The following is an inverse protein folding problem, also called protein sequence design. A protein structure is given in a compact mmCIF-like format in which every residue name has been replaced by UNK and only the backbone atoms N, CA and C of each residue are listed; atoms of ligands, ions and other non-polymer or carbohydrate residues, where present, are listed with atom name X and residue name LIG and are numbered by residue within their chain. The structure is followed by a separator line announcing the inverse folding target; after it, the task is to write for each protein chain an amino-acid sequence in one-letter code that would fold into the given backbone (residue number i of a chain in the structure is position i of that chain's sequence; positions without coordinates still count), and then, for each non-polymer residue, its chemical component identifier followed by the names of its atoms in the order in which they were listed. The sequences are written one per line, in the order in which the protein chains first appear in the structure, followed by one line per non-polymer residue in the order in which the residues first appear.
data_IF_301605727628
#
_entry.id   IF_301605727628
#
_cell.length_a   1.000
_cell.length_b   1.000
_cell.length_c   1.000
_cell.angle_alpha   90.00
_cell.angle_beta   90.00
_cell.angle_gamma   90.00
#
_symmetry.space_group_name_H-M   'P 1'
#
loop_
_entity.id
_entity.type
_entity.pdbx_description
1 polymer ?
#
# COMPACT_ATOMS: atom_id res chain seq x y z
N UNK A 1 -30.44 14.23 -17.46
CA UNK A 1 -31.66 13.50 -17.39
C UNK A 1 -31.14 12.69 -15.95
N UNK A 2 -31.41 12.84 -14.71
CA UNK A 2 -31.10 12.19 -13.05
C UNK A 2 -32.16 11.04 -13.36
N UNK A 3 -32.00 9.96 -13.43
CA UNK A 3 -32.77 8.87 -12.95
C UNK A 3 -32.93 8.95 -11.60
N UNK A 4 -34.10 9.60 -11.29
CA UNK A 4 -34.05 8.72 -9.58
C UNK A 4 -34.18 7.99 -9.06
N UNK A 5 -33.15 7.36 -7.65
CA UNK A 5 -33.14 6.37 -7.36
C UNK A 5 -34.58 5.93 -6.79
N UNK A 6 -34.68 4.44 -7.23
CA UNK A 6 -35.93 3.73 -7.68
C UNK A 6 -35.86 3.40 -5.99
N UNK A 7 -37.41 3.62 -5.44
CA UNK A 7 -37.41 2.80 -3.82
C UNK A 7 -36.98 1.50 -3.67
N UNK A 8 -37.11 0.52 -4.63
CA UNK A 8 -36.98 -0.59 -4.86
C UNK A 8 -35.17 -1.08 -4.18
N UNK A 9 -34.49 -0.06 -4.73
CA UNK A 9 -33.13 -0.47 -4.88
C UNK A 9 -32.80 0.47 -3.31
N UNK A 10 -33.45 1.26 -2.77
CA UNK A 10 -33.27 1.00 -0.98
C UNK A 10 -33.88 0.50 -0.46
N UNK A 11 -34.62 -0.85 -1.09
CA UNK A 11 -35.26 -1.96 -0.08
C UNK A 11 -34.05 -3.07 -0.23
N UNK A 12 -33.75 -3.20 -1.58
CA UNK A 12 -32.62 -4.15 -1.50
C UNK A 12 -31.20 -3.59 -0.71
N UNK A 13 -31.14 -2.40 -1.42
CA UNK A 13 -30.01 -1.64 0.50
C UNK A 13 -29.50 -2.48 1.16
N UNK A 14 -30.86 -2.33 1.86
CA UNK A 14 -31.14 -2.75 3.54
C UNK A 14 -30.63 -4.47 3.71
N UNK A 15 -31.03 -5.24 2.70
CA UNK A 15 -31.32 -6.56 2.41
C UNK A 15 -29.44 -6.91 2.28
N UNK A 16 -28.96 -6.23 1.52
CA UNK A 16 -27.15 -5.96 1.39
C UNK A 16 -26.42 -5.88 2.31
N UNK A 17 -27.09 -4.82 3.09
CA UNK A 17 -26.45 -4.33 4.64
C UNK A 17 -26.44 -5.54 5.35
N UNK A 18 -27.76 -5.84 5.71
CA UNK A 18 -28.04 -7.24 6.93
C UNK A 18 -27.07 -8.55 6.26
N UNK A 19 -27.18 -8.94 4.94
CA UNK A 19 -26.55 -9.83 4.21
C UNK A 19 -24.70 -9.71 4.79
N UNK A 20 -24.38 -8.36 4.25
CA UNK A 20 -22.74 -8.26 4.86
C UNK A 20 -22.30 -8.37 6.22
N UNK A 21 -23.22 -7.72 6.78
CA UNK A 21 -23.17 -7.90 8.34
C UNK A 21 -23.60 -9.51 8.79
N UNK A 22 -24.01 -9.90 8.34
CA UNK A 22 -24.27 -11.28 9.01
C UNK A 22 -22.69 -12.33 8.42
N UNK A 23 -22.12 -11.56 7.44
CA UNK A 23 -21.21 -12.39 6.76
C UNK A 23 -19.88 -12.05 7.16
N UNK A 24 -19.98 -10.77 7.89
CA UNK A 24 -18.51 -9.95 8.67
C UNK A 24 -19.14 -10.59 10.62
N UNK A 25 -19.73 -11.18 10.97
CA UNK A 25 -19.89 -11.70 12.29
C UNK A 25 -20.22 -13.12 12.19
N UNK A 26 -19.87 -13.22 11.06
CA UNK A 26 -18.93 -15.22 10.94
C UNK A 26 -17.93 -14.67 11.59
N UNK A 27 -17.65 -15.28 12.73
CA UNK A 27 -16.02 -15.06 13.70
C UNK A 27 -15.44 -16.22 13.00
N UNK A 28 -15.31 -17.22 12.12
CA UNK A 28 -14.65 -18.24 11.49
C UNK A 28 -14.33 -17.69 10.19
N UNK A 29 -14.12 -16.22 9.74
CA UNK A 29 -13.63 -15.72 8.39
C UNK A 29 -12.62 -14.64 9.27
N UNK A 30 -12.20 -14.82 10.25
CA UNK A 30 -10.68 -14.48 10.93
C UNK A 30 -9.80 -15.06 9.78
N UNK A 31 -8.94 -14.80 9.39
CA UNK A 31 -7.72 -15.04 8.33
C UNK A 31 -6.58 -15.32 10.46
N UNK A 32 -5.75 -16.80 10.20
CA UNK A 32 -5.45 -16.44 11.19
C UNK A 32 -3.94 -15.64 11.45
N UNK A 33 -3.76 -15.30 12.33
CA UNK A 33 -2.85 -13.68 12.44
C UNK A 33 -1.16 -14.40 12.14
N UNK A 34 -0.91 -13.76 10.90
CA UNK A 34 0.22 -13.79 10.76
C UNK A 34 1.46 -14.54 11.50
N UNK A 35 1.45 -14.70 12.50
CA UNK A 35 2.30 -14.64 13.90
C UNK A 35 1.84 -15.98 14.55
N UNK A 36 0.41 -16.69 14.12
CA UNK A 36 0.57 -18.22 14.13
C UNK A 36 0.67 -18.69 13.46
N UNK A 37 0.20 -18.58 11.66
CA UNK A 37 1.30 -19.40 11.25
C UNK A 37 2.82 -19.15 10.67
N UNK A 38 3.35 -18.08 10.86
CA UNK A 38 5.08 -18.51 10.86
C UNK A 38 5.40 -19.43 11.69
N UNK A 39 4.39 -19.86 13.09
CA UNK A 39 4.77 -20.94 14.00
C UNK A 39 5.12 -21.93 14.00
N UNK A 40 4.24 -22.47 12.89
CA UNK A 40 3.67 -24.07 12.77
C UNK A 40 4.33 -24.15 10.91
N UNK A 41 4.33 -23.52 10.52
CA UNK A 41 5.67 -23.74 9.24
C UNK A 41 6.76 -23.09 9.16
N UNK A 42 7.65 -23.77 10.11
CA UNK A 42 8.93 -23.03 9.69
C UNK A 42 9.59 -23.63 8.21
N UNK A 43 9.51 -22.48 7.75
CA UNK A 43 10.54 -22.48 6.47
C UNK A 43 11.31 -21.28 6.76
N UNK A 44 12.62 -22.06 6.72
CA UNK A 44 13.60 -20.58 7.10
C UNK A 44 13.52 -20.00 5.81
N UNK A 45 13.62 -18.73 5.57
CA UNK A 45 13.50 -17.85 4.19
C UNK A 45 15.38 -18.02 3.79
N UNK A 46 15.36 -18.86 3.18
CA UNK A 46 16.51 -19.22 2.21
C UNK A 46 17.71 -17.59 2.00
N UNK A 47 18.67 -17.44 2.79
CA UNK A 47 19.47 -16.13 2.21
C UNK A 47 20.21 -16.01 0.83
N UNK A 48 19.63 -14.57 0.41
CA UNK A 48 19.62 -14.65 -0.60
C UNK A 48 20.92 -14.89 -1.12
N UNK A 49 21.62 -15.58 -1.25
CA UNK A 49 22.97 -15.39 -1.30
C UNK A 49 23.89 -16.55 -2.87
N UNK A 50 23.02 -17.18 -3.77
CA UNK A 50 23.24 -18.26 -4.64
C UNK A 50 22.62 -18.35 -5.88
N UNK A 51 22.61 -17.46 -7.02
CA UNK A 51 22.60 -18.41 -8.33
C UNK A 51 23.28 -16.72 -9.28
N UNK A 52 23.80 -16.73 -9.58
CA UNK A 52 24.41 -15.77 -10.86
C UNK A 52 24.58 -17.32 -11.59
N UNK A 53 23.87 -17.60 -12.87
CA UNK A 53 24.76 -17.95 -14.01
C UNK A 53 23.88 -17.95 -15.00
N UNK A 54 24.38 -17.71 -16.30
CA UNK A 54 23.19 -17.61 -18.07
C UNK A 54 23.45 -19.22 -18.66
N UNK A 55 22.33 -19.17 -19.64
CA UNK A 55 22.29 -20.10 -20.53
C UNK A 55 21.46 -21.81 -19.96
N UNK A 56 21.17 -22.24 -21.09
CA UNK A 56 20.96 -21.82 -22.98
C UNK A 56 19.65 -22.28 -23.63
N UNK A 57 20.21 -22.02 -25.00
CA UNK A 57 19.21 -21.82 -26.21
C UNK A 57 18.75 -23.43 -26.44
N UNK A 58 17.58 -23.28 -27.24
CA UNK A 58 17.56 -23.80 -28.59
C UNK A 58 16.64 -23.09 -29.28
N UNK A 59 16.93 -23.30 -30.93
CA UNK A 59 16.86 -23.47 -32.25
C UNK A 59 15.47 -23.28 -32.73
N UNK A 60 15.64 -22.36 -34.14
CA UNK A 60 14.12 -21.41 -34.90
C UNK A 60 13.48 -22.77 -35.65
N UNK A 61 12.16 -22.14 -36.43
CA UNK A 61 11.49 -22.05 -37.83
C UNK A 61 10.18 -22.97 -37.30
N UNK A 62 8.78 -22.72 -38.24
CA UNK A 62 8.89 -21.87 -39.37
C UNK A 62 7.35 -21.07 -38.72
N UNK A 63 7.52 -19.74 -39.98
CA UNK A 63 6.77 -18.37 -40.44
C UNK A 63 5.16 -18.77 -40.61
N UNK A 64 4.42 -17.41 -41.04
CA UNK A 64 3.73 -17.10 -41.40
C UNK A 64 1.85 -17.30 -40.93
N UNK A 65 1.28 -16.28 -40.32
CA UNK A 65 0.09 -15.22 -40.69
C UNK A 65 0.13 -13.99 -40.50
N UNK A 66 0.17 -13.24 -41.14
CA UNK A 66 0.13 -11.89 -40.99
C UNK A 66 -1.03 -11.85 -39.71
N UNK A 67 -0.46 -10.97 -39.07
CA UNK A 67 -1.50 -10.44 -38.00
C UNK A 67 -2.62 -9.71 -38.55
N UNK A 68 -3.93 -9.74 -38.78
CA UNK A 68 -5.23 -9.43 -39.10
C UNK A 68 -4.85 -7.90 -38.16
N UNK A 69 -4.96 -6.60 -39.20
CA UNK A 69 -4.79 -5.43 -38.57
C UNK A 69 -6.41 -5.44 -37.28
N UNK A 70 -5.62 -5.62 -36.33
CA UNK A 70 -6.69 -4.84 -34.58
C UNK A 70 -6.57 -3.38 -35.19
N UNK A 71 -8.15 -3.46 -35.63
CA UNK A 71 -8.62 -1.78 -35.26
C UNK A 71 -8.28 -1.82 -33.69
N UNK A 72 -7.52 -0.11 -33.54
CA UNK A 72 -7.85 0.28 -32.08
C UNK A 72 -9.39 0.18 -31.56
N UNK A 73 -9.16 -0.74 -30.52
CA UNK A 73 -10.08 -0.86 -29.56
C UNK A 73 -9.64 -0.15 -28.20
N UNK A 74 -9.92 1.26 -28.30
CA UNK A 74 -10.23 2.12 -27.48
C UNK A 74 -10.73 1.94 -25.97
N UNK A 75 -10.89 1.06 -25.40
CA UNK A 75 -11.09 0.61 -23.97
C UNK A 75 -10.16 0.48 -23.39
N UNK A 76 -9.39 0.53 -22.99
CA UNK A 76 -7.93 0.89 -21.71
C UNK A 76 -7.86 2.46 -21.55
N UNK A 77 -8.42 3.24 -21.85
CA UNK A 77 -8.20 4.36 -21.92
C UNK A 77 -8.65 4.66 -20.40
N UNK A 78 -10.04 4.53 -19.18
CA UNK A 78 -10.45 5.17 -18.24
C UNK A 78 -9.86 4.38 -17.01
N UNK A 79 -9.01 3.25 -17.56
CA UNK A 79 -8.53 2.70 -16.31
C UNK A 79 -6.74 3.14 -16.32
N UNK A 80 -5.99 3.55 -17.27
CA UNK A 80 -5.21 3.69 -16.99
C UNK A 80 -4.77 4.96 -16.92
N UNK A 81 -6.19 6.24 -17.18
CA UNK A 81 -6.20 7.64 -16.05
C UNK A 81 -6.01 7.78 -14.75
N UNK A 82 -7.12 6.44 -14.40
CA UNK A 82 -7.00 6.44 -12.83
C UNK A 82 -5.94 6.05 -12.02
N UNK A 83 -4.69 5.30 -12.66
CA UNK A 83 -3.70 4.66 -12.59
C UNK A 83 -2.54 5.77 -12.33
N UNK A 84 -2.53 6.63 -13.06
CA UNK A 84 -2.19 7.97 -13.13
C UNK A 84 -2.56 9.11 -12.27
N UNK A 85 -3.72 9.20 -12.37
CA UNK A 85 -4.10 9.81 -11.06
C UNK A 85 -4.02 10.14 -9.79
N UNK A 86 -4.01 8.56 -9.20
CA UNK A 86 -3.66 7.81 -8.58
C UNK A 86 -2.64 8.18 -8.04
N UNK A 87 -1.14 7.74 -8.90
CA UNK A 87 0.09 7.77 -8.80
C UNK A 87 0.43 9.46 -9.00
N UNK A 88 -0.01 10.38 -9.27
CA UNK A 88 -0.35 11.91 -9.21
C UNK A 88 -0.73 12.23 -7.36
N UNK A 89 -1.82 11.51 -6.92
CA UNK A 89 -1.91 12.05 -5.36
C UNK A 89 -1.03 11.52 -4.29
N UNK A 90 -0.53 10.19 -4.84
CA UNK A 90 0.53 10.04 -3.94
C UNK A 90 1.99 10.57 -4.08
N UNK A 91 1.89 10.92 -5.22
CA UNK A 91 3.12 11.93 -5.34
C UNK A 91 2.93 13.27 -4.82
N UNK A 92 1.86 13.63 -4.86
CA UNK A 92 1.47 14.89 -3.94
C UNK A 92 1.33 14.88 -2.67
N UNK A 93 0.70 13.73 -1.85
CA UNK A 93 0.49 13.62 -0.56
C UNK A 93 2.70 13.56 0.07
N UNK A 94 3.29 12.85 -0.74
CA UNK A 94 4.42 12.44 -0.65
C UNK A 94 4.80 14.39 -0.67
N UNK A 95 4.96 15.10 -1.38
CA UNK A 95 5.18 16.47 -1.24
C UNK A 95 4.86 16.75 0.04
N UNK A 96 3.92 16.82 0.11
CA UNK A 96 3.15 17.68 1.44
C UNK A 96 3.92 17.29 3.06
N UNK A 97 4.19 16.36 2.47
CA UNK A 97 4.39 15.77 3.76
C UNK A 97 6.25 15.83 3.98
N UNK A 98 6.58 16.45 2.97
CA UNK A 98 7.94 16.80 2.74
C UNK A 98 8.52 17.99 3.13
N UNK A 99 7.04 18.59 2.73
CA UNK A 99 7.31 20.34 3.06
C UNK A 99 7.09 20.35 4.60
N UNK A 100 5.92 19.59 5.16
CA UNK A 100 5.75 19.10 6.65
C UNK A 100 6.85 19.05 7.36
N UNK A 101 7.65 18.19 7.06
CA UNK A 101 8.95 17.02 7.75
C UNK A 101 9.89 18.31 7.57
N UNK A 102 10.46 19.57 6.01
CA UNK A 102 11.29 20.66 6.54
C UNK A 102 10.89 21.47 7.42
N UNK A 103 9.45 22.30 7.46
CA UNK A 103 9.35 23.05 8.35
C UNK A 103 9.59 22.70 9.55
N UNK A 104 9.52 21.40 10.10
CA UNK A 104 9.31 20.91 11.42
C UNK A 104 10.73 20.41 11.60
N UNK A 105 11.79 20.14 11.07
CA UNK A 105 13.11 19.52 11.72
C UNK A 105 13.48 20.60 12.37
N UNK A 106 14.08 21.80 11.56
CA UNK A 106 14.87 22.31 12.32
C UNK A 106 14.33 22.60 13.78
N UNK A 107 12.88 23.21 13.97
CA UNK A 107 12.20 22.76 15.23
C UNK A 107 12.71 22.17 16.11
N UNK A 108 12.35 20.90 15.83
CA UNK A 108 12.40 19.71 16.53
C UNK A 108 13.92 19.20 16.46
N UNK A 109 14.85 19.80 16.18
CA UNK A 109 16.51 19.42 16.94
C UNK A 109 16.56 20.88 17.85
N UNK A 110 15.93 21.86 17.84
CA UNK A 110 15.72 23.30 18.81
C UNK A 110 15.69 22.51 20.13
N UNK A 111 14.10 21.85 19.88
CA UNK A 111 13.58 21.16 21.14
C UNK A 111 14.16 20.36 22.13
N UNK A 112 14.83 19.39 20.72
CA UNK A 112 15.49 17.77 21.67
C UNK A 112 16.59 18.75 21.77
N UNK A 113 17.48 19.60 21.13
CA UNK A 113 18.80 20.47 22.18
C UNK A 113 18.70 21.21 23.32
N UNK A 114 17.34 21.89 23.99
CA UNK A 114 17.25 22.96 24.75
C UNK A 114 16.70 21.74 25.74
N UNK A 115 15.85 20.48 25.71
CA UNK A 115 15.73 19.91 26.94
C UNK A 115 16.64 18.56 26.99
N UNK A 116 17.87 18.45 26.31
CA UNK A 116 19.09 17.61 26.71
C UNK A 116 19.53 18.92 27.72
N UNK A 117 19.72 20.00 27.27
CA UNK A 117 20.70 21.04 27.85
C UNK A 117 19.77 20.99 29.02
N UNK A 118 18.51 21.37 29.22
CA UNK A 118 17.83 21.58 30.93
C UNK A 118 18.37 19.94 31.36
N UNK A 119 18.32 19.05 30.99
CA UNK A 119 17.84 17.57 31.73
C UNK A 119 19.67 17.39 32.58
N UNK A 120 20.46 17.82 31.54
CA UNK A 120 22.01 17.78 32.07
C UNK A 120 22.10 18.56 32.93
N UNK A 121 22.19 20.10 33.23
CA UNK A 121 21.15 20.80 33.70
C UNK A 121 21.45 20.39 35.26
N UNK A 122 20.35 19.81 35.27
CA UNK A 122 19.51 19.44 36.62
C UNK A 122 20.22 18.03 36.80
N UNK A 123 20.68 17.11 36.33
CA UNK A 123 21.54 16.37 36.71
C UNK A 123 22.55 16.75 37.32
N UNK A 124 23.40 17.38 36.95
CA UNK A 124 24.55 18.14 37.31
C UNK A 124 24.14 18.74 38.99
N UNK A 125 23.00 19.67 38.99
CA UNK A 125 22.82 20.21 39.97
C UNK A 125 22.20 19.25 41.22
N UNK A 126 21.46 17.92 40.65
CA UNK A 126 21.41 16.70 41.73
C UNK A 126 22.44 16.44 42.51
N UNK A 127 23.87 15.87 41.45
CA UNK A 127 25.06 15.46 42.05
C UNK A 127 26.01 16.65 43.09
N UNK A 128 25.74 17.77 42.29
CA UNK A 128 26.68 18.63 43.58
C UNK A 128 25.71 19.37 45.17
N UNK A 129 24.63 18.94 45.09
CA UNK A 129 23.71 18.93 46.05
C UNK A 129 24.01 17.53 47.39
#
# INVERSE_FOLDING_TARGET
MDTPNSPKKAAHLLDDLESIRQLLDDEGLQPPLLTEMVGEQGTQIPLLDEVFEPTPTPAPVPAAQPPLASAPAVDKAPDALLVHLDRELRTAAQAIMQDVINDYAPHIESEIKRRLDAHMERLISQHQN
#
